data_IF_460782974752
#
_entry.id   IF_460782974752
#
_cell.length_a   1.000
_cell.length_b   1.000
_cell.length_c   1.000
_cell.angle_alpha   90.00
_cell.angle_beta   90.00
_cell.angle_gamma   90.00
#
_symmetry.space_group_name_H-M   'P 1'
#
loop_
_entity.id
_entity.type
_entity.pdbx_description
1 polymer ?
#
# COMPACT_ATOMS: atom_id res chain seq x y z
N UNK A 1 -33.74 2.49 -13.02
CA UNK A 1 -32.51 3.24 -12.41
C UNK A 1 -32.11 4.33 -11.70
N UNK A 2 -32.31 4.72 -10.54
CA UNK A 2 -32.11 5.46 -9.76
C UNK A 2 -31.11 6.33 -10.30
N UNK A 3 -30.61 7.31 -10.82
CA UNK A 3 -29.15 8.16 -11.25
C UNK A 3 -28.43 8.90 -9.63
N UNK A 4 -29.15 8.49 -8.79
CA UNK A 4 -28.34 8.98 -7.64
C UNK A 4 -27.74 7.72 -7.21
N UNK A 5 -28.21 6.33 -6.78
CA UNK A 5 -27.52 5.03 -6.27
C UNK A 5 -26.50 4.86 -7.88
N UNK A 6 -27.06 5.47 -8.82
CA UNK A 6 -25.75 4.79 -9.96
C UNK A 6 -24.58 5.87 -9.86
N UNK A 7 -24.73 7.40 -9.37
CA UNK A 7 -23.47 8.19 -9.12
C UNK A 7 -22.50 7.41 -8.16
N UNK A 8 -23.68 7.19 -6.68
CA UNK A 8 -22.91 6.94 -5.42
C UNK A 8 -22.29 5.89 -5.64
N UNK A 9 -22.63 4.62 -6.55
CA UNK A 9 -21.79 3.40 -7.00
C UNK A 9 -20.57 3.73 -7.73
N UNK A 10 -21.19 5.03 -8.75
CA UNK A 10 -19.28 4.81 -9.10
C UNK A 10 -18.40 5.59 -8.16
N UNK A 11 -19.15 6.74 -7.41
CA UNK A 11 -17.93 7.52 -6.07
C UNK A 11 -17.33 6.81 -5.84
N UNK A 12 -17.72 5.17 -5.12
CA UNK A 12 -17.28 4.51 -4.20
C UNK A 12 -15.73 3.45 -5.40
N UNK A 13 -16.45 3.38 -6.65
CA UNK A 13 -15.54 2.54 -7.07
C UNK A 13 -14.19 3.72 -7.61
N UNK A 14 -14.55 4.89 -7.95
CA UNK A 14 -13.61 5.80 -8.15
C UNK A 14 -12.29 6.19 -6.75
N UNK A 15 -13.36 5.85 -5.31
CA UNK A 15 -12.55 6.03 -4.51
C UNK A 15 -11.66 4.91 -3.76
N UNK A 16 -11.98 3.78 -4.37
CA UNK A 16 -11.50 2.43 -4.08
C UNK A 16 -10.43 2.35 -5.27
N UNK A 17 -10.48 2.75 -6.45
CA UNK A 17 -9.17 3.06 -6.86
C UNK A 17 -8.39 3.15 -7.24
N UNK A 18 -8.87 4.70 -6.89
CA UNK A 18 -7.83 5.90 -6.64
C UNK A 18 -6.53 5.13 -5.25
N UNK A 19 -7.55 4.30 -4.20
CA UNK A 19 -6.53 3.96 -3.00
C UNK A 19 -5.46 2.73 -3.10
N UNK A 20 -5.86 1.91 -4.03
CA UNK A 20 -5.69 0.67 -4.71
C UNK A 20 -4.24 1.18 -5.72
N UNK A 21 -4.80 1.56 -7.08
CA UNK A 21 -4.25 2.11 -7.92
C UNK A 21 -2.62 2.57 -7.80
N UNK A 22 -2.45 2.90 -6.83
CA UNK A 22 -0.53 3.29 -6.11
C UNK A 22 0.00 1.95 -5.79
N UNK A 23 -0.45 1.21 -4.75
CA UNK A 23 -0.05 0.24 -4.00
C UNK A 23 0.47 -1.05 -5.73
N UNK A 24 -0.37 -1.13 -6.06
CA UNK A 24 -0.50 -2.61 -7.56
C UNK A 24 0.30 -1.88 -8.49
N UNK A 25 0.89 -0.59 -8.85
CA UNK A 25 1.18 -0.25 -9.84
C UNK A 25 2.86 -0.38 -9.19
N UNK A 26 2.78 0.08 -8.04
CA UNK A 26 4.33 0.36 -7.08
C UNK A 26 4.76 -1.66 -7.22
N UNK A 27 3.15 -3.02 -7.05
CA UNK A 27 3.49 -3.78 -6.98
C UNK A 27 4.19 -4.24 -8.24
N UNK A 28 3.53 -4.27 -9.07
CA UNK A 28 3.74 -4.46 -10.72
C UNK A 28 4.97 -4.05 -10.70
N UNK A 29 5.80 -2.91 -10.79
CA UNK A 29 6.69 -2.06 -11.18
C UNK A 29 7.84 -3.10 -10.49
N UNK A 30 8.25 -2.95 -8.69
CA UNK A 30 9.31 -3.65 -8.81
C UNK A 30 9.08 -5.20 -8.74
N UNK A 31 8.15 -5.54 -8.59
CA UNK A 31 7.94 -7.48 -9.57
C UNK A 31 9.18 -7.34 -10.68
N UNK A 32 8.35 -6.56 -11.72
CA UNK A 32 9.25 -6.55 -13.24
C UNK A 32 10.55 -6.17 -12.57
N UNK A 33 10.67 -4.91 -12.56
CA UNK A 33 12.22 -4.76 -12.10
C UNK A 33 13.01 -5.34 -11.50
N UNK A 34 12.60 -6.45 -10.40
CA UNK A 34 12.97 -7.57 -9.71
C UNK A 34 13.60 -8.48 -10.52
N UNK A 35 13.03 -9.42 -11.43
CA UNK A 35 13.37 -10.21 -12.53
C UNK A 35 14.31 -9.41 -13.75
N UNK A 36 14.15 -8.32 -14.20
CA UNK A 36 15.18 -7.59 -14.67
C UNK A 36 16.76 -7.34 -14.28
N UNK A 37 16.58 -6.66 -13.24
CA UNK A 37 17.56 -6.36 -11.88
C UNK A 37 18.81 -7.89 -11.69
N UNK A 38 17.71 -9.28 -11.19
CA UNK A 38 18.04 -10.62 -11.30
C UNK A 38 19.17 -10.94 -12.54
N UNK A 39 18.06 -11.00 -13.67
CA UNK A 39 18.60 -11.17 -14.77
C UNK A 39 19.89 -10.74 -15.18
N UNK A 40 20.35 -9.73 -15.07
CA UNK A 40 21.26 -8.74 -14.98
C UNK A 40 22.40 -8.76 -13.95
N UNK A 41 22.04 -8.81 -13.12
CA UNK A 41 23.19 -9.71 -12.32
C UNK A 41 24.06 -11.07 -12.47
N UNK A 42 23.01 -11.62 -13.00
CA UNK A 42 23.45 -13.20 -14.11
C UNK A 42 24.01 -12.86 -15.42
N UNK A 43 24.26 -11.90 -15.78
CA UNK A 43 24.75 -11.16 -16.89
C UNK A 43 23.67 -11.08 -18.53
N UNK A 44 22.60 -10.95 -17.86
CA UNK A 44 21.96 -10.86 -18.81
C UNK A 44 21.22 -9.49 -18.96
N UNK A 45 21.66 -8.94 -20.03
CA UNK A 45 21.60 -6.88 -20.04
C UNK A 45 20.61 -6.53 -20.65
N UNK A 46 19.57 -7.28 -21.28
CA UNK A 46 18.64 -7.63 -22.19
C UNK A 46 17.70 -6.27 -22.09
N UNK A 47 16.88 -6.65 -21.13
CA UNK A 47 15.94 -5.59 -20.16
C UNK A 47 16.72 -4.48 -20.41
N UNK A 48 17.97 -4.17 -19.29
CA UNK A 48 18.72 -2.83 -19.63
C UNK A 48 18.78 -2.43 -20.69
N UNK A 49 19.38 -2.86 -21.91
CA UNK A 49 19.35 -2.39 -23.08
C UNK A 49 18.42 -1.86 -23.79
N UNK A 50 17.13 -2.65 -23.51
CA UNK A 50 15.72 -1.81 -24.06
C UNK A 50 14.68 -0.93 -23.05
N UNK A 51 15.45 -0.40 -22.20
CA UNK A 51 15.21 0.29 -21.42
C UNK A 51 14.42 0.22 -20.29
N UNK A 52 14.34 -1.21 -20.48
CA UNK A 52 12.73 -1.79 -19.47
C UNK A 52 13.47 -1.29 -17.60
N UNK A 53 14.69 -1.40 -17.60
CA UNK A 53 14.93 -1.46 -15.97
C UNK A 53 14.63 -0.06 -15.39
N UNK A 54 13.66 0.20 -15.29
CA UNK A 54 12.94 1.65 -15.01
C UNK A 54 12.03 1.58 -13.78
N UNK A 55 11.71 2.36 -12.47
CA UNK A 55 10.85 2.37 -11.80
C UNK A 55 9.81 3.22 -12.67
N UNK A 56 10.08 3.59 -13.40
CA UNK A 56 8.66 4.08 -14.18
C UNK A 56 6.96 3.15 -13.74
N UNK A 57 6.54 3.37 -13.00
CA UNK A 57 5.47 2.54 -13.34
C UNK A 57 4.60 2.39 -15.14
N UNK A 58 4.72 3.76 -15.84
CA UNK A 58 3.61 3.59 -16.59
C UNK A 58 4.77 3.27 -17.63
N UNK A 59 6.01 2.56 -17.72
CA UNK A 59 6.65 1.25 -18.93
C UNK A 59 6.12 0.35 -18.52
N UNK A 60 5.56 -0.35 -17.57
CA UNK A 60 5.42 -1.25 -17.02
C UNK A 60 3.33 -1.22 -17.17
N UNK A 61 2.94 -0.48 -17.70
CA UNK A 61 1.77 -0.42 -18.31
C UNK A 61 1.83 -1.25 -19.60
N UNK A 62 0.46 -2.15 -19.65
CA UNK A 62 -0.04 -2.52 -20.66
C UNK A 62 -1.61 -2.81 -20.69
N UNK A 63 -1.56 -1.54 -21.93
CA UNK A 63 -2.97 -1.17 -22.18
C UNK A 63 -4.47 -2.50 -22.02
N UNK A 64 -3.76 -3.56 -22.27
CA UNK A 64 -4.56 -4.55 -22.70
C UNK A 64 -4.94 -5.12 -21.17
N UNK A 65 -3.62 -5.29 -20.92
CA UNK A 65 -3.91 -6.28 -19.72
C UNK A 65 -4.04 -5.50 -18.20
N UNK A 66 -3.36 -4.41 -18.24
CA UNK A 66 -3.67 -3.63 -17.03
C UNK A 66 -5.12 -2.93 -16.37
N UNK A 67 -5.08 -2.28 -17.85
CA UNK A 67 -6.52 -1.38 -18.00
C UNK A 67 -7.24 -2.05 -18.36
N UNK A 68 -7.76 -2.53 -20.42
CA UNK A 68 -8.74 -2.99 -20.26
C UNK A 68 -9.28 -4.59 -20.00
N UNK A 69 -8.84 -5.12 -19.46
CA UNK A 69 -9.22 -6.61 -19.07
C UNK A 69 -9.70 -6.37 -17.51
N UNK A 70 -8.95 -5.38 -16.62
CA UNK A 70 -9.50 -5.09 -15.15
C UNK A 70 -10.89 -4.80 -15.46
N UNK A 71 -11.04 -3.33 -16.28
CA UNK A 71 -12.21 -2.59 -16.25
C UNK A 71 -13.81 -3.59 -17.06
N UNK A 72 -12.93 -4.63 -18.36
CA UNK A 72 -14.03 -5.68 -18.52
C UNK A 72 -14.83 -6.53 -17.40
N UNK A 73 -13.70 -7.21 -16.62
CA UNK A 73 -14.08 -7.88 -15.54
C UNK A 73 -14.89 -6.88 -14.47
N UNK A 74 -14.47 -5.68 -13.87
CA UNK A 74 -14.83 -5.14 -13.50
C UNK A 74 -16.58 -4.90 -13.55
N UNK A 75 -16.84 -4.59 -15.08
CA UNK A 75 -18.29 -4.47 -15.92
C UNK A 75 -19.19 -5.48 -15.43
N UNK A 76 -18.47 -6.84 -15.87
CA UNK A 76 -18.70 -8.06 -16.19
C UNK A 76 -19.52 -8.71 -14.90
N UNK A 77 -18.17 -8.77 -13.97
CA UNK A 77 -18.52 -9.81 -12.34
C UNK A 77 -18.71 -8.20 -11.06
N UNK A 78 -18.56 -7.33 -11.43
CA UNK A 78 -18.66 -6.43 -10.65
C UNK A 78 -17.08 -6.59 -9.66
N UNK A 79 -16.12 -6.72 -10.13
CA UNK A 79 -14.71 -6.66 -9.16
C UNK A 79 -13.75 -7.37 -10.63
N UNK A 80 -12.29 -6.41 -10.68
CA UNK A 80 -11.07 -6.93 -11.00
C UNK A 80 -10.88 -8.42 -11.05
N UNK A 81 -10.64 -9.69 -11.43
CA UNK A 81 -10.08 -10.86 -11.12
C UNK A 81 -8.70 -10.32 -11.10
N UNK A 82 -8.08 -10.37 -12.64
CA UNK A 82 -7.17 -10.37 -12.93
C UNK A 82 -6.82 -9.49 -13.58
N UNK A 83 -5.43 -9.20 -14.09
CA UNK A 83 -4.70 -8.60 -15.05
C UNK A 83 -3.01 -8.58 -15.01
N UNK A 84 -2.59 -7.82 -15.89
CA UNK A 84 -1.02 -8.47 -16.33
C UNK A 84 -0.31 -7.18 -16.13
N UNK A 85 0.84 -7.40 -16.07
CA UNK A 85 1.96 -5.73 -16.30
C UNK A 85 2.64 -6.42 -18.44
N UNK A 86 3.23 -5.46 -18.66
CA UNK A 86 4.09 -5.66 -19.64
C UNK A 86 5.28 -5.95 -18.94
N UNK A 87 5.67 -7.50 -19.76
CA UNK A 87 6.95 -8.40 -19.14
C UNK A 87 7.96 -8.02 -19.35
N UNK A 88 9.25 -8.56 -18.56
CA UNK A 88 10.87 -7.09 -18.79
C UNK A 88 10.51 -8.65 -20.29
N UNK A 89 11.62 -8.13 -20.77
CA UNK A 89 12.15 -9.97 -21.46
C UNK A 89 13.85 -9.76 -21.03
N UNK A 90 14.04 -11.19 -20.32
CA UNK A 90 14.63 -12.31 -20.12
C UNK A 90 15.33 -12.83 -21.36
N UNK A 91 16.70 -13.01 -21.39
CA UNK A 91 17.29 -13.96 -22.54
C UNK A 91 18.13 -14.71 -21.78
N UNK A 92 17.57 -16.28 -21.63
CA UNK A 92 18.89 -17.16 -20.61
C UNK A 92 19.65 -17.92 -21.11
N UNK A 93 19.19 -18.11 -22.90
CA UNK A 93 20.35 -18.97 -23.67
C UNK A 93 21.30 -18.39 -23.58
N UNK A 94 22.27 -17.65 -23.13
CA UNK A 94 23.58 -17.26 -22.31
C UNK A 94 23.80 -17.00 -21.79
N UNK A 95 23.63 -17.50 -20.66
CA UNK A 95 23.64 -17.67 -19.21
C UNK A 95 24.46 -19.41 -18.75
N UNK A 96 25.49 -18.88 -18.05
CA UNK A 96 26.67 -20.02 -17.43
C UNK A 96 25.86 -21.40 -17.24
N UNK A 97 24.46 -20.87 -16.62
CA UNK A 97 23.65 -21.91 -15.91
C UNK A 97 22.02 -21.77 -15.95
N UNK A 98 21.57 -21.61 -17.28
CA UNK A 98 20.37 -21.26 -17.79
C UNK A 98 19.40 -21.65 -16.86
N UNK A 99 18.97 -22.78 -16.14
CA UNK A 99 17.99 -23.90 -15.94
C UNK A 99 18.04 -22.86 -14.39
N UNK A 100 19.31 -22.89 -13.45
CA UNK A 100 18.62 -22.28 -12.08
C UNK A 100 18.54 -20.47 -12.57
N UNK A 101 19.62 -20.17 -13.23
CA UNK A 101 19.47 -18.50 -13.47
C UNK A 101 17.85 -18.53 -13.97
N UNK A 102 16.71 -19.17 -14.50
CA UNK A 102 15.63 -18.61 -14.75
C UNK A 102 14.76 -19.03 -13.57
N UNK A 103 15.27 -19.99 -12.63
CA UNK A 103 14.23 -20.02 -11.34
C UNK A 103 14.64 -18.95 -10.42
N UNK A 104 15.83 -19.05 -10.46
CA UNK A 104 15.96 -16.91 -9.27
C UNK A 104 15.49 -16.40 -9.81
N UNK A 105 15.90 -15.85 -10.93
CA UNK A 105 14.86 -14.59 -11.96
C UNK A 105 13.32 -14.88 -11.51
N UNK A 106 12.57 -15.94 -11.86
CA UNK A 106 11.65 -16.12 -11.57
C UNK A 106 10.99 -15.85 -9.91
N UNK A 107 11.61 -16.07 -9.28
CA UNK A 107 11.38 -16.13 -7.77
C UNK A 107 11.50 -14.76 -7.43
N UNK A 108 12.83 -13.96 -8.32
CA UNK A 108 13.02 -12.18 -7.66
C UNK A 108 11.54 -11.74 -7.53
N UNK A 109 10.52 -11.85 -8.43
CA UNK A 109 9.49 -10.99 -8.85
C UNK A 109 8.32 -11.13 -7.35
N UNK A 110 7.87 -12.42 -7.26
CA UNK A 110 7.36 -12.30 -5.93
C UNK A 110 8.43 -12.45 -4.87
N UNK A 111 9.69 -12.32 -4.45
CA UNK A 111 10.43 -12.51 -3.64
C UNK A 111 9.83 -10.34 -3.23
N UNK A 112 10.24 -9.29 -4.27
CA UNK A 112 9.98 -8.27 -4.76
C UNK A 112 8.68 -8.02 -3.95
N UNK A 113 7.38 -8.68 -3.91
CA UNK A 113 6.13 -8.48 -3.52
C UNK A 113 6.14 -8.75 -1.65
N UNK A 114 6.74 -9.85 -1.41
CA UNK A 114 7.01 -10.29 0.00
C UNK A 114 7.45 -9.20 0.59
N UNK A 115 8.81 -8.89 0.31
CA UNK A 115 9.28 -8.01 1.07
C UNK A 115 8.46 -6.33 1.33
N UNK A 116 7.96 -6.35 0.22
CA UNK A 116 7.14 -4.65 -0.30
C UNK A 116 5.95 -5.19 0.83
N UNK A 117 5.13 -6.19 1.02
CA UNK A 117 4.31 -6.11 1.70
C UNK A 117 4.52 -6.30 3.04
N UNK A 118 5.88 -6.88 3.62
CA UNK A 118 5.99 -6.71 4.61
C UNK A 118 6.89 -5.36 5.38
N UNK A 119 7.17 -4.55 4.59
CA UNK A 119 7.40 -3.03 4.48
C UNK A 119 5.84 -2.14 4.52
N UNK A 120 5.33 -2.29 4.02
CA UNK A 120 3.91 -2.06 3.85
C UNK A 120 2.82 -2.08 5.58
N UNK A 121 3.10 -3.49 5.72
CA UNK A 121 2.60 -4.07 6.97
C UNK A 121 3.26 -3.59 8.40
N UNK A 122 4.40 -3.26 8.18
CA UNK A 122 5.15 -2.68 9.60
C UNK A 122 4.86 -0.65 9.68
N UNK A 123 4.75 -0.11 8.06
CA UNK A 123 4.41 1.02 8.24
C UNK A 123 2.69 1.07 9.04
N UNK A 124 1.78 0.16 8.19
CA UNK A 124 0.81 0.18 8.74
C UNK A 124 0.56 -0.17 10.62
N UNK A 125 1.22 -1.16 10.77
CA UNK A 125 1.54 -1.15 12.19
C UNK A 125 2.16 0.07 13.14
N UNK A 126 3.13 0.32 12.65
CA UNK A 126 3.46 2.16 12.88
C UNK A 126 2.32 3.26 13.46
N UNK A 127 1.79 3.33 12.38
CA UNK A 127 0.72 4.75 12.06
C UNK A 127 -0.48 3.86 12.89
N UNK A 128 -0.91 2.73 13.34
CA UNK A 128 -1.97 2.31 13.90
C UNK A 128 -1.30 2.73 15.75
N UNK A 129 -0.02 2.30 15.90
CA UNK A 129 0.57 2.74 17.34
C UNK A 129 0.30 3.99 17.56
N UNK A 130 1.05 4.86 16.77
CA UNK A 130 0.64 6.31 16.61
C UNK A 130 -0.53 6.81 17.02
N UNK A 131 -1.23 6.13 16.55
CA UNK A 131 -3.22 6.57 16.84
C UNK A 131 -3.68 6.04 17.68
N UNK A 132 -3.26 4.98 18.48
CA UNK A 132 -3.67 4.37 19.73
C UNK A 132 -3.03 5.33 21.15
N UNK A 133 -1.66 6.06 20.62
CA UNK A 133 -1.13 6.58 21.70
C UNK A 133 -2.17 7.95 21.81
N UNK A 134 -2.55 8.59 20.61
CA UNK A 134 -3.16 9.71 20.44
C UNK A 134 -4.39 9.70 20.67
N UNK A 135 -5.46 8.74 20.48
CA UNK A 135 -6.41 8.09 21.65
C UNK A 135 -6.23 7.98 22.94
N UNK A 136 -5.71 7.61 23.40
CA UNK A 136 -5.48 7.03 24.90
C UNK A 136 -5.19 8.65 25.70
N UNK A 137 -4.00 9.44 24.95
CA UNK A 137 -3.99 10.97 25.58
C UNK A 137 -5.15 11.91 25.71
N UNK A 138 -5.52 11.80 24.35
CA UNK A 138 -7.07 12.51 24.23
C UNK A 138 -8.37 11.59 25.33
N UNK A 139 -8.39 11.12 25.30
CA UNK A 139 -9.13 9.97 26.48
C UNK A 139 -8.49 10.69 27.78
N UNK A 140 -7.60 10.66 28.58
CA UNK A 140 -7.09 10.81 29.32
C UNK A 140 -7.64 12.12 29.84
N UNK A 141 -7.20 13.20 28.86
CA UNK A 141 -7.38 14.59 28.83
C UNK A 141 -8.75 14.80 29.08
N UNK A 142 -9.57 14.74 27.91
CA UNK A 142 -11.28 14.92 28.31
C UNK A 142 -11.50 14.36 29.94
N UNK A 143 -10.96 13.34 30.18
CA UNK A 143 -11.51 12.41 31.69
C UNK A 143 -10.78 13.92 32.44
N UNK A 144 -9.91 13.95 32.32
CA UNK A 144 -9.52 15.29 33.72
C UNK A 144 -10.00 16.41 33.53
N UNK A 145 -10.60 16.59 32.31
CA UNK A 145 -11.29 18.00 32.40
C UNK A 145 -13.02 17.85 32.87
N UNK A 146 -13.39 16.34 32.39
CA UNK A 146 -14.32 16.47 32.63
C UNK A 146 -14.85 16.22 34.26
N UNK A 147 -13.61 15.51 35.47
CA UNK A 147 -13.45 15.65 36.45
C UNK A 147 -13.11 16.68 37.28
N UNK A 148 -12.25 17.73 36.46
CA UNK A 148 -12.43 18.88 36.96
C UNK A 148 -13.49 19.88 37.06
N UNK A 149 -14.27 19.50 35.96
CA UNK A 149 -15.65 20.28 35.82
C UNK A 149 -16.63 20.39 36.55
N UNK A 150 -16.90 19.06 37.11
CA UNK A 150 -17.65 18.19 37.83
C UNK A 150 -17.01 18.65 39.60
N UNK A 151 -15.94 18.54 39.50
CA UNK A 151 -15.35 19.03 40.65
C UNK A 151 -15.42 20.71 41.81
N UNK A 152 -15.54 21.23 40.07
CA UNK A 152 -15.51 22.61 40.28
C UNK A 152 -17.05 23.03 40.45
N UNK A 153 -17.86 22.39 40.21
CA UNK A 153 -19.54 22.91 40.41
C UNK A 153 -19.92 22.75 41.64
N UNK A 154 -19.25 21.73 42.52
CA UNK A 154 -20.00 21.23 44.59
C UNK A 154 -18.46 21.68 45.55
N UNK A 155 -17.36 22.05 45.00
CA UNK A 155 -16.64 22.03 46.22
C UNK A 155 -16.21 23.67 46.13
N UNK A 156 -16.30 24.34 47.45
CA UNK A 156 -15.74 25.26 48.36
C UNK A 156 -14.29 25.74 47.36
N UNK A 157 -14.16 26.91 47.19
CA UNK A 157 -13.29 27.38 46.60
C UNK A 157 -11.63 26.85 47.61
N UNK A 158 -11.46 27.07 49.24
CA UNK A 158 -10.82 26.43 50.07
C UNK A 158 -10.09 24.99 49.56
N UNK A 159 -10.90 24.34 49.38
CA UNK A 159 -10.74 23.19 48.96
C UNK A 159 -9.79 22.25 47.64
N UNK A 160 -10.47 23.44 46.32
CA UNK A 160 -10.03 23.33 45.31
C UNK A 160 -8.72 23.82 45.13
N UNK A 161 -8.00 24.59 46.10
CA UNK A 161 -6.38 25.18 45.91
C UNK A 161 -5.73 23.66 46.50
N UNK A 162 -6.35 23.54 47.90
CA UNK A 162 -5.72 21.63 48.55
C UNK A 162 -5.55 20.64 47.14
N UNK A 163 -6.21 20.53 46.64
CA UNK A 163 -6.19 19.34 45.20
C UNK A 163 -5.52 19.14 44.18
N UNK A 164 -5.20 20.85 44.00
CA UNK A 164 -4.64 21.40 42.63
C UNK A 164 -2.58 21.12 43.65
N UNK A 165 -2.73 21.29 44.22
CA UNK A 165 -1.03 21.30 44.88
C UNK A 165 -0.91 19.88 45.58
N UNK A 166 -1.74 18.58 45.43
CA UNK A 166 -1.73 17.20 45.60
C UNK A 166 -0.76 16.25 44.20
N UNK A 167 -1.22 17.14 42.65
CA UNK A 167 -1.23 16.47 41.79
C UNK A 167 -0.72 16.81 40.77
N UNK A 168 0.96 17.69 41.19
CA UNK A 168 1.99 18.24 40.86
C UNK A 168 2.93 17.39 41.38
#
# INVERSE_FOLDING_TARGET
MDLSAFLDGISIWLAAISVWAIPVLFAITLHEVAHGWTARFFGDHTAQLLGRLSLNPLRHIDPLGTVMVPAALLLAFGFPLFGWAKPIPVETSGLRNPRRTSIIVALAGPAANILMAALWGAVLAAVLQIRRGQTLDSWVEGAENSIFHVGSLHLNPRIRKKWALHLK
#
